data_IF_029712970302
#
_entry.id   IF_029712970302
#
_cell.length_a   1.000
_cell.length_b   1.000
_cell.length_c   1.000
_cell.angle_alpha   90.00
_cell.angle_beta   90.00
_cell.angle_gamma   90.00
#
_symmetry.space_group_name_H-M   'P 1'
#
loop_
_entity.id
_entity.type
_entity.pdbx_description
1 polymer ?
#
# COMPACT_ATOMS: atom_id res chain seq x y z
N UNK A 1 -47.31 59.61 -6.17
CA UNK A 1 -47.37 58.39 -6.33
C UNK A 1 -46.23 58.37 -5.25
N UNK A 2 -46.61 57.97 -4.09
CA UNK A 2 -47.65 56.67 -3.50
C UNK A 2 -46.35 55.44 -3.06
N UNK A 3 -46.17 54.72 -1.98
CA UNK A 3 -47.25 53.88 -1.13
C UNK A 3 -46.04 53.95 0.00
N UNK A 4 -46.87 53.27 1.04
CA UNK A 4 -46.54 53.13 2.56
C UNK A 4 -46.21 51.65 2.68
N UNK A 5 -45.46 51.66 3.87
CA UNK A 5 -45.68 50.35 5.08
C UNK A 5 -44.47 49.56 5.28
N UNK A 6 -44.37 49.29 6.76
CA UNK A 6 -43.80 48.16 7.60
C UNK A 6 -44.14 46.33 7.04
N UNK A 7 -43.60 45.68 7.82
CA UNK A 7 -43.69 44.45 8.84
C UNK A 7 -42.75 43.45 8.87
N UNK A 8 -42.34 42.67 9.79
CA UNK A 8 -41.75 41.48 10.24
C UNK A 8 -42.10 40.19 9.61
N UNK A 9 -40.87 39.41 9.67
CA UNK A 9 -41.15 37.91 9.86
C UNK A 9 -39.89 37.29 10.20
N UNK A 10 -39.95 36.98 11.60
CA UNK A 10 -39.55 35.70 12.22
C UNK A 10 -39.00 34.83 11.95
N UNK A 11 -38.51 33.16 12.13
CA UNK A 11 -39.09 31.87 12.58
C UNK A 11 -37.84 30.62 11.86
N UNK A 12 -37.29 30.20 12.46
CA UNK A 12 -36.98 28.64 12.77
C UNK A 12 -36.36 27.86 11.41
N UNK A 13 -35.07 27.35 11.29
CA UNK A 13 -34.79 26.31 10.30
C UNK A 13 -35.34 25.06 10.31
N UNK A 14 -35.60 24.63 9.10
CA UNK A 14 -36.36 23.66 8.76
C UNK A 14 -34.57 22.64 8.39
N UNK A 15 -34.60 21.41 9.19
CA UNK A 15 -33.87 20.30 8.87
C UNK A 15 -34.20 19.32 7.41
N UNK A 16 -33.03 19.11 6.83
CA UNK A 16 -33.34 18.52 5.48
C UNK A 16 -32.81 17.54 5.42
N UNK A 17 -32.86 16.47 6.12
CA UNK A 17 -32.45 14.42 5.61
C UNK A 17 -31.44 15.16 4.12
N UNK A 18 -30.86 14.83 3.90
CA UNK A 18 -30.52 14.31 2.95
C UNK A 18 -29.24 13.17 2.61
N UNK A 19 -30.00 11.97 2.24
CA UNK A 19 -29.57 11.07 1.88
C UNK A 19 -28.14 10.39 1.77
N UNK A 20 -27.55 9.29 2.62
CA UNK A 20 -26.54 9.07 2.94
C UNK A 20 -26.09 8.11 0.84
N UNK A 21 -25.33 8.98 0.06
CA UNK A 21 -24.73 8.15 -1.06
C UNK A 21 -23.36 7.49 -0.27
N UNK A 22 -24.23 6.09 -0.78
CA UNK A 22 -23.16 5.42 -0.71
C UNK A 22 -21.99 5.34 -1.88
N UNK A 23 -21.20 5.49 -1.48
CA UNK A 23 -20.12 6.27 -2.25
C UNK A 23 -19.59 5.10 -2.50
N UNK A 24 -19.45 4.57 -3.72
CA UNK A 24 -18.98 3.19 -3.89
C UNK A 24 -17.41 3.14 -4.12
N UNK A 25 -16.74 2.83 -3.20
CA UNK A 25 -15.30 3.27 -3.02
C UNK A 25 -14.42 2.52 -3.40
N UNK A 26 -14.26 2.54 -5.03
CA UNK A 26 -13.70 1.85 -6.16
C UNK A 26 -11.98 1.82 -5.46
N UNK A 27 -11.73 0.48 -4.91
CA UNK A 27 -10.48 0.34 -4.51
C UNK A 27 -9.38 0.18 -5.57
N UNK A 28 -8.79 1.45 -5.88
CA UNK A 28 -7.96 1.22 -7.35
C UNK A 28 -7.11 2.22 -7.43
N UNK A 29 -6.60 3.56 -6.67
CA UNK A 29 -6.14 4.46 -6.62
C UNK A 29 -4.70 4.34 -5.42
N UNK A 30 -4.93 3.67 -4.53
CA UNK A 30 -4.28 3.75 -3.72
C UNK A 30 -2.48 2.81 -3.85
N UNK A 31 -2.98 1.89 -4.79
CA UNK A 31 -1.51 1.09 -5.37
C UNK A 31 -0.45 2.02 -6.00
N UNK A 32 -1.07 2.63 -6.66
CA UNK A 32 -0.78 3.73 -7.84
C UNK A 32 0.19 4.39 -7.29
N UNK A 33 -0.56 5.56 -6.30
CA UNK A 33 0.55 6.17 -5.27
C UNK A 33 1.51 5.68 -4.78
N UNK A 34 1.33 4.82 -3.94
CA UNK A 34 2.42 4.06 -3.10
C UNK A 34 3.51 3.36 -4.05
N UNK A 35 3.08 3.11 -5.28
CA UNK A 35 4.55 2.83 -6.12
C UNK A 35 5.15 3.80 -6.51
N UNK A 36 4.42 5.16 -6.53
CA UNK A 36 5.43 6.00 -7.64
C UNK A 36 6.40 6.50 -6.29
N UNK A 37 6.55 6.13 -4.89
CA UNK A 37 7.42 6.80 -3.62
C UNK A 37 8.53 5.68 -3.82
N UNK A 38 8.38 4.65 -4.39
CA UNK A 38 9.25 2.74 -4.14
C UNK A 38 10.60 3.53 -5.21
N UNK A 39 12.10 3.23 -4.70
CA UNK A 39 13.19 3.31 -5.39
C UNK A 39 14.02 2.06 -5.42
N UNK A 40 15.39 2.43 -5.67
CA UNK A 40 16.28 1.53 -5.21
C UNK A 40 17.53 1.47 -4.51
N UNK A 41 17.30 2.52 -3.41
CA UNK A 41 18.36 3.33 -2.40
C UNK A 41 18.79 2.01 -1.33
N UNK A 42 17.90 0.76 -1.10
CA UNK A 42 18.33 -0.75 -0.37
C UNK A 42 19.50 -1.59 -1.81
N UNK A 43 19.97 -1.07 -2.72
CA UNK A 43 20.95 -1.78 -3.50
C UNK A 43 22.15 -1.11 -3.07
N UNK A 44 23.28 -1.81 -3.39
CA UNK A 44 24.82 -1.31 -3.54
C UNK A 44 24.63 -0.41 -4.40
N UNK A 45 25.53 1.02 -3.97
CA UNK A 45 25.24 1.93 -4.98
C UNK A 45 27.11 2.45 -4.40
N UNK A 46 28.11 1.92 -5.46
CA UNK A 46 29.74 2.16 -5.21
C UNK A 46 29.71 3.32 -5.89
N UNK A 47 29.05 4.03 -6.33
CA UNK A 47 29.91 5.83 -6.97
C UNK A 47 29.33 6.77 -5.53
N UNK A 48 27.68 6.08 -4.67
CA UNK A 48 27.69 6.70 -3.63
C UNK A 48 28.30 6.33 -1.99
N UNK A 49 29.10 5.38 -1.98
CA UNK A 49 30.08 4.58 -1.00
C UNK A 49 28.78 3.96 -0.49
N UNK A 50 27.43 3.96 -0.93
CA UNK A 50 26.53 3.18 0.02
C UNK A 50 26.78 1.39 -0.26
N UNK A 51 26.75 1.21 0.92
CA UNK A 51 26.14 -0.81 1.06
C UNK A 51 24.70 -0.96 1.03
N UNK A 52 24.51 -2.51 0.47
CA UNK A 52 23.60 -3.22 0.03
C UNK A 52 23.00 -3.05 1.57
N UNK A 53 21.32 -3.03 1.41
CA UNK A 53 20.74 -3.32 2.57
C UNK A 53 19.81 -4.23 2.18
N UNK A 54 20.40 -5.54 3.30
CA UNK A 54 19.64 -6.37 2.89
C UNK A 54 18.01 -6.46 4.04
N UNK A 55 16.84 -7.12 3.13
CA UNK A 55 15.81 -6.73 3.64
C UNK A 55 15.51 -7.73 4.99
N UNK A 56 14.66 -7.33 5.92
CA UNK A 56 14.19 -8.12 7.65
C UNK A 56 14.45 -9.38 7.30
N UNK A 57 14.67 -9.97 8.29
CA UNK A 57 14.62 -11.27 8.39
C UNK A 57 12.89 -11.49 9.21
N UNK A 58 12.56 -12.93 8.58
CA UNK A 58 11.39 -13.02 8.64
C UNK A 58 10.86 -14.79 9.41
N UNK A 59 10.01 -14.64 10.46
CA UNK A 59 9.92 -16.19 10.62
C UNK A 59 9.34 -17.07 9.71
N UNK A 60 10.19 -18.05 10.07
CA UNK A 60 10.16 -19.29 8.75
C UNK A 60 9.42 -18.95 7.30
N UNK A 61 10.54 -17.78 7.30
CA UNK A 61 10.49 -17.21 5.35
C UNK A 61 12.04 -17.02 5.44
N UNK A 62 12.13 -16.86 3.97
CA UNK A 62 13.33 -16.34 3.67
C UNK A 62 13.43 -15.51 2.26
N UNK A 63 14.23 -14.50 2.33
CA UNK A 63 14.14 -14.03 0.97
C UNK A 63 14.86 -14.54 -0.71
N UNK A 64 13.90 -14.85 -1.47
CA UNK A 64 14.15 -15.78 -2.49
C UNK A 64 15.08 -14.96 -3.57
N UNK A 65 14.62 -13.97 -3.45
CA UNK A 65 14.76 -12.72 -4.81
C UNK A 65 14.75 -11.44 -4.45
N UNK A 66 16.03 -10.35 -4.75
CA UNK A 66 15.61 -9.16 -5.19
C UNK A 66 14.95 -8.70 -6.91
N UNK A 67 13.92 -8.37 -6.85
CA UNK A 67 13.49 -8.09 -8.20
C UNK A 67 13.43 -6.93 -8.64
N UNK A 68 13.99 -5.83 -9.30
CA UNK A 68 13.88 -4.68 -10.03
C UNK A 68 13.08 -4.55 -10.82
N UNK A 69 12.11 -3.75 -10.85
CA UNK A 69 10.69 -3.46 -11.58
C UNK A 69 10.76 -2.07 -11.90
N UNK A 70 10.23 -1.66 -13.17
CA UNK A 70 9.83 -0.06 -14.10
C UNK A 70 8.36 0.32 -13.69
N UNK A 71 8.62 1.34 -12.93
CA UNK A 71 7.21 2.35 -12.64
C UNK A 71 6.95 2.90 -13.93
N UNK A 72 5.68 2.46 -14.73
CA UNK A 72 4.86 3.33 -15.50
C UNK A 72 4.95 4.99 -15.81
N UNK A 73 4.72 5.27 -13.97
CA UNK A 73 5.12 6.44 -13.92
C UNK A 73 5.76 7.15 -12.48
N UNK A 74 6.29 7.77 -12.26
CA UNK A 74 7.30 8.65 -13.36
C UNK A 74 7.80 7.94 -14.36
N UNK A 75 7.79 8.62 -15.61
CA UNK A 75 8.54 7.88 -16.91
C UNK A 75 9.72 7.06 -16.06
N UNK A 76 9.87 5.90 -16.47
CA UNK A 76 10.86 4.78 -16.13
C UNK A 76 11.48 5.36 -15.14
N UNK A 77 10.80 5.21 -14.17
CA UNK A 77 11.40 5.32 -13.01
C UNK A 77 11.63 3.53 -12.41
N UNK A 78 12.90 2.92 -11.55
CA UNK A 78 13.10 1.87 -11.16
C UNK A 78 13.16 2.07 -9.83
N UNK A 79 12.28 0.17 -9.04
CA UNK A 79 12.28 0.30 -8.03
C UNK A 79 12.88 -1.23 -7.53
N UNK A 80 13.31 -1.48 -6.27
CA UNK A 80 13.19 -3.06 -5.97
C UNK A 80 12.50 -3.53 -5.14
N UNK A 81 12.12 -4.58 -5.08
CA UNK A 81 11.48 -5.02 -4.20
C UNK A 81 12.08 -6.80 -3.72
N UNK A 82 11.89 -7.38 -2.21
CA UNK A 82 12.50 -8.26 -1.60
C UNK A 82 11.30 -9.48 -2.08
N UNK A 83 11.66 -10.27 -2.71
CA UNK A 83 10.22 -11.32 -2.54
C UNK A 83 10.67 -12.30 -1.60
N UNK A 84 9.64 -12.87 -0.46
CA UNK A 84 9.56 -14.00 -0.12
C UNK A 84 9.01 -15.52 -0.08
N UNK A 85 9.85 -16.06 0.33
CA UNK A 85 9.05 -17.80 0.37
C UNK A 85 9.07 -18.27 1.62
N UNK A 86 7.77 -19.07 1.94
CA UNK A 86 7.76 -19.63 3.37
C UNK A 86 8.90 -21.01 3.36
N UNK A 87 9.39 -21.64 4.45
CA UNK A 87 9.96 -22.48 4.53
C UNK A 87 9.24 -23.73 4.33
N UNK A 88 9.95 -25.03 3.99
CA UNK A 88 9.20 -26.13 3.95
C UNK A 88 8.33 -26.57 5.44
N UNK A 89 7.11 -26.84 4.89
CA UNK A 89 5.35 -27.22 5.65
C UNK A 89 5.51 -26.31 6.29
N UNK A 90 5.46 -24.83 5.57
CA UNK A 90 4.53 -23.42 6.03
C UNK A 90 4.51 -22.79 4.77
N UNK A 91 3.25 -21.73 4.80
CA UNK A 91 2.88 -21.26 3.75
C UNK A 91 2.18 -20.06 3.97
N UNK A 92 2.14 -19.04 2.99
CA UNK A 92 2.04 -17.67 3.44
C UNK A 92 0.45 -17.18 4.04
N UNK A 93 -0.14 -16.63 4.79
CA UNK A 93 -1.30 -16.19 5.63
C UNK A 93 -2.06 -15.26 4.52
N UNK A 94 -1.01 -14.57 4.01
CA UNK A 94 -1.72 -13.83 3.06
C UNK A 94 -0.75 -13.62 1.78
N UNK A 95 -1.25 -13.44 0.72
CA UNK A 95 -0.83 -14.02 -0.99
C UNK A 95 -0.08 -12.55 -1.05
N UNK A 96 -1.04 -11.50 -0.83
CA UNK A 96 -0.11 -9.92 -1.22
C UNK A 96 0.82 -9.57 -0.31
N UNK A 97 0.76 -10.08 1.45
CA UNK A 97 1.94 -9.82 1.74
C UNK A 97 3.65 -10.83 1.47
N UNK A 98 3.74 -11.00 0.23
CA UNK A 98 4.63 -11.76 -0.12
C UNK A 98 6.21 -11.00 -0.67
N UNK A 99 6.01 -9.22 -0.67
CA UNK A 99 7.04 -8.74 -1.10
C UNK A 99 7.12 -7.49 -0.25
N UNK A 100 7.79 -7.12 0.41
CA UNK A 100 8.94 -5.88 0.78
C UNK A 100 8.92 -4.55 -0.76
N UNK A 101 8.83 -3.34 -0.51
CA UNK A 101 9.53 -2.30 -1.54
C UNK A 101 10.33 -1.97 -0.75
N UNK A 102 11.44 -1.71 -1.58
CA UNK A 102 12.33 -0.50 -0.73
C UNK A 102 11.89 1.18 -1.12
N UNK A 103 12.35 1.81 -0.08
CA UNK A 103 11.77 3.25 -0.38
C UNK A 103 12.72 3.98 0.44
N UNK A 104 13.69 5.24 0.32
CA UNK A 104 14.85 5.53 1.12
C UNK A 104 15.04 4.93 2.23
N UNK A 105 15.73 3.88 1.63
CA UNK A 105 16.76 3.08 2.54
C UNK A 105 15.72 2.13 3.66
N UNK A 106 14.42 2.16 3.03
CA UNK A 106 14.14 1.30 4.06
C UNK A 106 13.17 -0.21 3.15
N UNK A 107 13.09 -0.70 4.01
CA UNK A 107 11.91 -1.93 3.45
C UNK A 107 10.59 -1.84 4.16
N UNK A 108 9.64 -1.44 3.01
CA UNK A 108 8.49 -1.09 3.54
C UNK A 108 7.39 -2.10 2.77
N UNK A 109 6.02 -2.53 3.28
CA UNK A 109 4.98 -3.13 2.69
C UNK A 109 4.29 -4.21 4.28
N UNK A 110 3.77 -5.10 4.02
CA UNK A 110 3.06 -5.69 4.56
C UNK A 110 3.97 -7.20 5.07
N UNK A 111 4.90 -7.43 6.10
CA UNK A 111 5.94 -8.34 6.80
C UNK A 111 4.85 -9.38 6.11
N UNK A 112 4.91 -10.84 5.30
CA UNK A 112 4.81 -11.71 5.08
C UNK A 112 5.17 -12.70 6.34
N UNK A 113 3.86 -13.71 6.94
CA UNK A 113 3.12 -14.15 7.87
C UNK A 113 3.66 -15.86 7.50
N UNK A 114 4.44 -16.56 7.98
CA UNK A 114 4.12 -17.63 7.53
C UNK A 114 3.47 -18.62 8.46
N UNK A 115 2.31 -19.36 8.17
CA UNK A 115 1.88 -20.46 8.88
C UNK A 115 2.14 -21.99 9.03
N UNK A 116 2.29 -22.97 9.80
CA UNK A 116 2.04 -24.12 9.34
C UNK A 116 1.06 -24.56 8.18
N UNK A 117 1.41 -25.09 7.48
CA UNK A 117 0.58 -25.74 6.53
C UNK A 117 0.16 -27.04 7.09
N UNK A 118 -1.78 -26.70 7.51
CA UNK A 118 -1.87 -28.17 8.28
C UNK A 118 -1.96 -29.25 6.79
N UNK A 119 -1.19 -30.43 7.65
CA UNK A 119 -1.40 -31.53 7.13
C UNK A 119 -3.03 -32.06 7.01
N UNK A 120 -3.96 -31.77 6.30
CA UNK A 120 -4.48 -32.22 6.01
C UNK A 120 -5.02 -31.58 4.60
N UNK A 121 -5.48 -32.99 3.84
CA UNK A 121 -5.95 -32.85 2.40
C UNK A 121 -4.47 -32.72 1.61
N UNK A 122 -4.41 -33.96 1.53
CA UNK A 122 -3.43 -35.16 0.06
C UNK A 122 -2.93 -36.23 0.72
N UNK A 123 -4.66 -37.05 0.82
CA UNK A 123 -4.50 -38.68 0.81
C UNK A 123 -5.64 -38.94 -0.06
#
# INVERSE_FOLDING_TARGET
MSHAAEMMVADEPLEITTASTEDTSSDTSTESSAKATYDQSCLQDRKLGRPFLSAPKVKHAYVYKYERKVLGKPAQSHYVLARYKCLLGYSLKYAKASALYCRQRQWIGEHPTCVRSSTTEQL
#
